data_IF_845474849223
#
_entry.id   IF_845474849223
#
_cell.length_a   1.000
_cell.length_b   1.000
_cell.length_c   1.000
_cell.angle_alpha   90.00
_cell.angle_beta   90.00
_cell.angle_gamma   90.00
#
_symmetry.space_group_name_H-M   'P 1'
#
loop_
_entity.id
_entity.type
_entity.pdbx_description
1 polymer ?
#
# COMPACT_ATOMS: atom_id res chain seq x y z
N UNK A 1 18.21 -15.01 5.06
CA UNK A 1 17.77 -13.51 5.51
C UNK A 1 18.87 -12.60 5.36
N UNK A 2 18.70 -11.43 4.30
CA UNK A 2 19.87 -10.47 4.44
C UNK A 2 20.03 -9.61 5.57
N UNK A 3 20.82 -9.08 6.42
CA UNK A 3 21.08 -8.02 7.26
C UNK A 3 20.15 -6.73 7.18
N UNK A 4 19.66 -6.53 5.52
CA UNK A 4 18.92 -4.88 5.14
C UNK A 4 17.49 -5.69 5.29
N UNK A 5 17.39 -6.98 5.14
CA UNK A 5 15.75 -7.40 5.39
C UNK A 5 15.25 -7.22 6.54
N UNK A 6 16.70 -7.64 7.47
CA UNK A 6 15.95 -7.91 8.87
C UNK A 6 15.59 -6.60 9.79
N UNK A 7 16.70 -5.48 8.98
CA UNK A 7 16.73 -4.36 9.51
C UNK A 7 15.03 -3.40 9.17
N UNK A 8 14.73 -3.66 7.76
CA UNK A 8 13.62 -3.68 7.31
C UNK A 8 11.96 -4.31 7.86
N UNK A 9 12.06 -5.61 8.20
CA UNK A 9 11.29 -6.10 9.01
C UNK A 9 11.19 -5.62 10.51
N UNK A 10 11.67 -5.90 10.44
CA UNK A 10 11.85 -4.89 12.42
C UNK A 10 11.59 -3.72 12.69
N UNK A 11 12.24 -2.76 11.67
CA UNK A 11 12.28 -1.81 11.95
C UNK A 11 12.62 -0.85 13.12
N UNK A 12 13.62 -1.48 14.13
CA UNK A 12 14.81 -1.48 14.98
C UNK A 12 15.88 -0.56 14.60
N UNK A 13 16.03 -0.31 13.49
CA UNK A 13 16.94 0.46 12.64
C UNK A 13 17.12 1.91 12.39
N UNK A 14 17.71 2.60 12.78
CA UNK A 14 18.10 3.64 12.39
C UNK A 14 17.78 4.12 10.55
N UNK A 15 17.59 5.21 9.76
CA UNK A 15 17.30 5.58 8.02
C UNK A 15 19.04 5.50 8.18
N UNK A 16 19.95 6.08 8.84
CA UNK A 16 21.16 5.93 8.62
C UNK A 16 21.70 4.62 8.64
N UNK A 17 21.75 3.55 9.46
CA UNK A 17 22.13 2.42 9.36
C UNK A 17 21.72 1.76 8.45
N UNK A 18 20.47 2.36 7.68
CA UNK A 18 19.79 1.50 6.86
C UNK A 18 20.60 2.16 5.27
N UNK A 19 21.04 3.54 4.96
CA UNK A 19 21.49 4.17 3.83
C UNK A 19 22.97 3.67 3.77
N UNK A 20 23.53 3.57 5.07
CA UNK A 20 24.66 3.25 5.41
C UNK A 20 24.94 1.95 4.64
N UNK A 21 24.28 0.73 4.68
CA UNK A 21 24.07 -0.70 4.07
C UNK A 21 23.90 -1.00 2.62
N UNK A 22 22.48 0.31 2.74
CA UNK A 22 21.99 0.48 1.30
C UNK A 22 23.47 1.22 0.14
N UNK A 23 24.31 1.74 0.98
CA UNK A 23 25.48 2.45 -0.03
C UNK A 23 26.66 1.27 -0.59
N UNK A 24 26.99 0.02 0.65
CA UNK A 24 28.03 -0.55 0.57
C UNK A 24 27.33 -2.11 0.18
N UNK A 25 26.23 -2.34 -0.03
CA UNK A 25 25.81 -3.29 -0.31
C UNK A 25 24.28 -3.25 -1.59
N UNK A 26 24.57 -2.59 -2.71
CA UNK A 26 23.06 -2.33 -3.46
C UNK A 26 22.85 -3.47 -4.12
N UNK A 27 23.25 -4.39 -3.94
CA UNK A 27 22.73 -6.17 -4.19
C UNK A 27 21.65 -6.60 -3.35
N UNK A 28 21.79 -6.18 -2.33
CA UNK A 28 20.98 -6.12 -0.80
C UNK A 28 19.49 -5.58 -1.21
N UNK A 29 19.35 -4.87 -2.24
CA UNK A 29 17.89 -4.20 -2.55
C UNK A 29 17.22 -5.10 -3.36
N UNK A 30 18.24 -5.98 -4.31
CA UNK A 30 17.11 -6.81 -5.50
C UNK A 30 17.06 -8.39 -5.07
N UNK A 31 17.66 -8.62 -4.08
CA UNK A 31 17.10 -10.47 -4.17
C UNK A 31 15.85 -10.55 -3.82
N UNK A 32 15.13 -10.98 -4.49
CA UNK A 32 13.90 -11.22 -3.70
C UNK A 32 14.09 -12.18 -1.87
N UNK A 33 13.30 -11.69 -0.79
CA UNK A 33 13.88 -11.54 0.36
C UNK A 33 13.49 -12.64 0.85
N UNK A 34 12.11 -12.96 0.46
CA UNK A 34 11.39 -14.16 1.47
C UNK A 34 10.65 -14.95 -0.05
N UNK A 35 10.97 -16.67 0.19
CA UNK A 35 10.54 -17.54 -0.54
C UNK A 35 9.09 -17.79 -0.83
N UNK A 36 8.56 -17.79 0.72
CA UNK A 36 7.08 -17.64 0.84
C UNK A 36 5.97 -16.60 0.29
N UNK A 37 6.83 -15.76 0.90
CA UNK A 37 5.49 -14.44 0.35
C UNK A 37 6.34 -13.30 -0.46
N UNK A 38 7.47 -13.63 -1.02
CA UNK A 38 8.19 -12.70 -2.11
C UNK A 38 7.79 -11.39 -1.54
N UNK A 39 8.07 -10.92 -0.56
CA UNK A 39 8.03 -9.49 0.25
C UNK A 39 9.11 -9.12 -0.52
N UNK A 40 9.33 -7.79 -0.87
CA UNK A 40 10.52 -6.98 -1.36
C UNK A 40 10.89 -5.74 0.22
N UNK A 41 12.72 -5.76 0.19
CA UNK A 41 12.63 -4.75 1.45
C UNK A 41 11.64 -3.62 1.32
N UNK A 42 11.01 -2.70 0.09
CA UNK A 42 10.26 -1.86 0.28
C UNK A 42 8.81 -2.31 1.13
N UNK A 43 8.10 -3.36 0.99
CA UNK A 43 7.19 -4.06 1.57
C UNK A 43 7.38 -3.64 2.52
N UNK A 44 8.73 -4.29 3.35
CA UNK A 44 8.99 -4.60 4.90
C UNK A 44 8.82 -3.31 5.80
N UNK A 45 9.53 -2.24 4.86
CA UNK A 45 9.82 -0.98 5.34
C UNK A 45 8.85 -0.35 5.25
N UNK A 46 7.67 -0.24 4.37
CA UNK A 46 6.16 0.25 4.58
C UNK A 46 5.75 -0.37 5.21
N UNK A 47 5.26 -1.79 5.68
CA UNK A 47 4.93 -2.24 7.12
C UNK A 47 5.41 -2.02 8.17
N UNK A 48 6.74 -2.10 8.53
CA UNK A 48 7.39 -1.20 9.74
C UNK A 48 7.45 0.14 9.75
N UNK A 49 7.01 1.19 8.94
CA UNK A 49 7.07 2.04 9.11
C UNK A 49 5.32 2.89 9.54
N UNK A 50 4.62 1.76 9.41
CA UNK A 50 3.08 1.75 9.93
C UNK A 50 3.35 1.61 11.79
N UNK A 51 4.32 1.00 11.90
CA UNK A 51 4.35 1.00 13.56
C UNK A 51 5.68 1.56 14.15
N UNK A 52 6.61 1.49 14.26
CA UNK A 52 7.83 1.47 14.44
C UNK A 52 8.62 3.02 13.69
N UNK A 53 9.13 2.77 12.49
CA UNK A 53 9.76 3.96 12.20
C UNK A 53 9.19 4.42 10.82
N UNK A 54 8.38 5.66 10.67
CA UNK A 54 7.60 6.45 9.74
C UNK A 54 9.20 6.84 8.55
N UNK A 55 10.03 7.00 8.59
CA UNK A 55 10.33 7.04 7.41
C UNK A 55 11.66 6.52 7.21
N UNK A 56 11.29 4.87 7.57
CA UNK A 56 12.42 4.25 6.94
C UNK A 56 12.71 3.48 5.56
N UNK A 57 11.26 4.04 4.68
CA UNK A 57 10.99 3.29 3.62
C UNK A 57 12.01 4.49 2.63
N UNK A 58 11.50 5.80 3.04
CA UNK A 58 12.64 6.75 1.72
C UNK A 58 13.61 6.33 1.59
N UNK A 59 14.94 6.44 2.48
CA UNK A 59 15.99 6.06 1.92
C UNK A 59 15.96 5.01 0.65
N UNK A 60 15.52 3.89 1.11
CA UNK A 60 14.89 2.59 0.51
C UNK A 60 14.18 3.05 -1.47
N UNK A 61 13.36 3.86 -0.81
CA UNK A 61 12.34 4.32 -2.32
C UNK A 61 13.11 5.07 -2.92
N UNK A 62 13.52 6.21 -2.44
CA UNK A 62 14.85 7.20 -3.52
C UNK A 62 15.71 6.59 -4.14
N UNK A 63 16.38 5.38 -3.43
CA UNK A 63 17.45 4.83 -3.70
C UNK A 63 17.37 3.64 -4.98
N UNK A 64 16.76 2.93 -4.78
CA UNK A 64 15.38 1.99 -5.28
C UNK A 64 13.68 2.17 -6.02
N UNK A 65 13.60 2.98 -6.85
CA UNK A 65 12.15 3.62 -7.02
C UNK A 65 11.41 2.23 -7.73
N UNK A 66 12.11 1.28 -8.73
CA UNK A 66 11.47 0.48 -9.07
C UNK A 66 11.07 -0.69 -8.34
N UNK A 67 11.50 -0.59 -7.09
CA UNK A 67 10.84 -1.57 -5.54
C UNK A 67 9.49 -1.36 -5.63
N UNK A 68 8.66 -0.10 -5.77
CA UNK A 68 7.19 0.57 -5.72
C UNK A 68 6.46 -0.39 -6.65
N UNK A 69 7.00 -0.74 -8.21
CA UNK A 69 6.26 -1.71 -8.71
C UNK A 69 6.28 -3.42 -8.39
N UNK A 70 7.23 -3.38 -7.68
CA UNK A 70 7.28 -5.33 -7.07
C UNK A 70 6.35 -5.55 -6.34
N UNK A 71 5.72 -6.99 -6.60
CA UNK A 71 4.74 -7.61 -6.26
C UNK A 71 5.20 -8.41 -5.11
N UNK A 72 4.47 -8.83 -3.98
CA UNK A 72 4.37 -9.88 -3.34
C UNK A 72 3.79 -11.25 -4.21
N UNK A 73 4.07 -12.25 -3.36
CA UNK A 73 3.63 -13.80 -3.83
C UNK A 73 1.95 -13.55 -4.13
N UNK A 74 1.01 -12.86 -2.94
CA UNK A 74 0.02 -12.47 -3.05
C UNK A 74 -0.84 -11.22 -4.30
N UNK A 75 0.17 -10.69 -5.34
CA UNK A 75 0.34 -9.76 -6.09
C UNK A 75 0.14 -8.63 -5.15
N UNK A 76 0.22 -8.33 -4.01
CA UNK A 76 0.50 -6.93 -3.45
C UNK A 76 1.70 -6.08 -3.53
N UNK A 77 1.39 -4.98 -4.36
CA UNK A 77 2.58 -3.80 -4.45
C UNK A 77 2.90 -3.13 -2.99
N UNK A 78 3.62 -2.39 -2.74
CA UNK A 78 3.64 -1.68 -1.41
C UNK A 78 2.93 -0.61 -1.31
N UNK A 79 2.36 -0.06 -2.19
CA UNK A 79 0.97 0.49 -2.40
C UNK A 79 -0.36 -0.02 -1.50
N UNK A 80 -0.32 -1.19 -1.61
CA UNK A 80 -1.52 -2.50 -1.12
C UNK A 80 -0.84 -2.94 -0.15
N UNK A 81 -0.01 -2.80 0.63
CA UNK A 81 0.45 -2.98 1.86
C UNK A 81 0.31 -1.63 2.74
N UNK A 82 0.85 -0.37 2.11
CA UNK A 82 0.48 0.45 2.96
C UNK A 82 -0.65 0.52 3.55
N UNK A 83 -1.71 0.70 2.52
CA UNK A 83 -3.28 1.09 2.53
C UNK A 83 -4.05 -0.29 3.04
N UNK A 84 -3.25 -1.00 3.75
CA UNK A 84 -3.88 -2.51 4.15
C UNK A 84 -3.40 -1.95 5.50
N UNK A 85 -3.02 -1.00 6.27
CA UNK A 85 -2.58 -0.56 7.77
C UNK A 85 -3.06 1.09 8.42
N UNK A 86 -3.72 0.90 8.92
CA UNK A 86 -4.66 1.85 9.31
C UNK A 86 -3.78 3.42 9.76
N UNK A 87 -2.68 2.53 10.00
CA UNK A 87 -1.93 3.59 11.14
C UNK A 87 -0.90 4.23 9.90
N UNK A 88 -1.29 4.10 8.61
CA UNK A 88 0.34 4.14 7.74
C UNK A 88 -0.05 5.91 7.39
N UNK A 89 1.39 6.50 7.31
CA UNK A 89 1.95 7.72 7.32
C UNK A 89 0.82 8.64 5.83
N UNK A 90 -0.06 9.24 5.62
CA UNK A 90 0.07 9.93 4.46
C UNK A 90 0.79 10.19 3.52
N UNK A 91 1.79 11.13 4.33
CA UNK A 91 2.99 11.25 3.52
C UNK A 91 3.77 9.62 2.96
N UNK A 92 3.53 8.58 3.15
CA UNK A 92 4.12 7.31 2.41
C UNK A 92 3.70 6.88 1.44
N UNK A 93 2.13 7.53 1.60
CA UNK A 93 1.08 6.65 0.47
C UNK A 93 1.08 7.63 -0.75
N UNK A 94 1.06 9.16 -0.32
CA UNK A 94 1.77 10.27 -1.07
C UNK A 94 2.91 9.79 -1.94
N UNK A 95 4.03 9.41 -1.25
CA UNK A 95 5.38 9.14 -2.10
C UNK A 95 5.50 7.85 -2.70
N UNK A 96 4.45 6.69 -2.14
CA UNK A 96 4.60 5.63 -3.06
C UNK A 96 3.53 5.87 -4.59
N UNK A 97 2.41 6.54 -4.50
CA UNK A 97 1.76 7.00 -5.43
C UNK A 97 2.51 7.69 -6.35
N UNK A 98 3.62 8.59 -5.74
CA UNK A 98 4.00 9.74 -6.65
C UNK A 98 5.16 8.45 -7.23
N UNK A 99 5.59 7.80 -6.59
CA UNK A 99 6.80 6.61 -7.00
C UNK A 99 6.54 5.30 -8.30
N UNK A 100 5.28 5.22 -8.06
CA UNK A 100 4.55 4.41 -9.14
C UNK A 100 2.90 4.32 -9.39
N UNK A 101 2.29 5.90 -9.98
CA UNK A 101 1.28 5.97 -10.28
C UNK A 101 0.14 5.07 -10.64
N UNK A 102 0.62 4.38 -11.63
CA UNK A 102 0.06 3.38 -11.92
C UNK A 102 -0.48 1.91 -11.24
N UNK A 103 0.11 1.94 -9.65
CA UNK A 103 -0.47 1.15 -8.94
C UNK A 103 -1.68 1.29 -8.38
N UNK A 104 -2.15 3.03 -8.30
CA UNK A 104 -3.47 2.80 -8.37
C UNK A 104 -4.28 2.07 -8.74
N UNK A 105 -4.27 1.82 -10.23
CA UNK A 105 -5.38 0.77 -11.01
C UNK A 105 -4.59 -0.72 -10.94
N UNK A 106 -4.03 -1.00 -10.22
CA UNK A 106 -3.03 -2.50 -10.17
C UNK A 106 -4.10 -2.97 -9.53
N UNK A 107 -4.69 -4.48 -9.61
CA UNK A 107 -5.20 -5.85 -8.89
C UNK A 107 -4.01 -6.27 -8.13
N UNK A 108 -4.35 -6.69 -6.80
CA UNK A 108 -3.76 -7.79 -6.09
C UNK A 108 -4.29 -8.97 -6.91
N UNK A 109 -3.31 -9.84 -6.47
CA UNK A 109 -3.79 -11.39 -6.63
C UNK A 109 -5.13 -11.79 -5.94
N UNK A 110 -5.59 -11.17 -5.18
CA UNK A 110 -7.29 -11.30 -4.89
C UNK A 110 -8.32 -10.28 -5.36
N UNK A 111 -7.68 -9.55 -6.95
CA UNK A 111 -8.58 -9.13 -7.42
C UNK A 111 -8.71 -7.23 -6.76
N UNK A 112 -7.97 -7.04 -5.48
CA UNK A 112 -8.32 -6.23 -4.51
C UNK A 112 -7.51 -4.86 -5.65
N UNK A 113 -8.09 -3.84 -5.75
CA UNK A 113 -7.13 -2.14 -6.08
C UNK A 113 -7.08 -1.70 -4.92
N UNK A 114 -5.85 -0.95 -4.72
CA UNK A 114 -6.20 0.61 -3.54
C UNK A 114 -6.56 0.91 -3.08
N UNK A 115 -7.81 1.18 -4.07
CA UNK A 115 -9.18 2.28 -3.12
C UNK A 115 -9.94 1.04 -2.57
N UNK A 116 -10.18 -0.05 -2.67
CA UNK A 116 -10.85 -1.24 -1.80
C UNK A 116 -10.14 -1.18 0.01
N UNK A 117 -8.86 -1.53 -0.53
CA UNK A 117 -8.06 -1.72 0.83
C UNK A 117 -8.48 0.37 1.90
N UNK A 118 -8.08 1.32 1.00
CA UNK A 118 -8.58 2.74 1.44
C UNK A 118 -9.76 2.35 2.36
N UNK A 119 -11.02 2.37 1.37
CA UNK A 119 -12.08 2.50 1.83
C UNK A 119 -12.71 1.39 2.83
N UNK A 120 -11.70 -0.18 2.88
CA UNK A 120 -12.26 -0.97 3.99
C UNK A 120 -11.71 -0.95 5.11
N UNK A 121 -11.25 -0.13 5.80
CA UNK A 121 -10.91 0.06 7.11
C UNK A 121 -9.06 0.63 7.09
N UNK A 122 -8.43 0.35 5.77
CA UNK A 122 -7.24 0.19 5.59
C UNK A 122 -6.40 1.95 5.65
N UNK A 123 -7.14 2.85 5.55
CA UNK A 123 -7.12 4.18 6.32
C UNK A 123 -8.27 5.17 6.41
N UNK A 124 -7.86 5.90 7.61
CA UNK A 124 -8.45 6.76 8.17
C UNK A 124 -8.92 8.04 7.97
N UNK A 125 -7.74 8.56 6.78
CA UNK A 125 -7.54 9.70 5.62
C UNK A 125 -8.54 9.86 3.90
N UNK A 126 -9.37 10.99 4.41
CA UNK A 126 -10.37 11.02 3.13
C UNK A 126 -9.41 11.18 2.00
N UNK A 127 -8.82 12.25 2.57
CA UNK A 127 -7.58 13.02 1.41
C UNK A 127 -7.17 11.80 0.44
N UNK A 128 -6.47 11.15 1.09
CA UNK A 128 -6.43 9.46 0.13
C UNK A 128 -7.07 9.04 -0.50
N UNK A 129 -8.48 8.64 0.03
CA UNK A 129 -9.12 8.56 -1.20
C UNK A 129 -9.84 9.12 -1.65
N UNK A 130 -10.16 10.83 -1.95
CA UNK A 130 -10.12 11.32 -2.87
C UNK A 130 -9.08 12.04 -3.83
N UNK A 131 -7.65 11.48 -3.72
CA UNK A 131 -6.62 11.45 -4.06
C UNK A 131 -6.75 10.26 -5.20
N UNK A 132 -7.30 8.73 -4.50
CA UNK A 132 -7.16 7.85 -5.04
C UNK A 132 -8.22 7.46 -6.45
N UNK A 133 -9.03 8.68 -6.13
CA UNK A 133 -10.30 8.67 -6.97
C UNK A 133 -10.08 9.60 -8.12
N UNK A 134 -9.30 11.15 -7.75
CA UNK A 134 -8.80 12.03 -8.92
C UNK A 134 -7.97 11.41 -9.80
N UNK A 135 -7.25 10.12 -9.34
CA UNK A 135 -5.90 10.03 -10.13
C UNK A 135 -6.56 9.00 -10.82
N UNK A 136 -7.92 8.06 -10.54
CA UNK A 136 -8.60 6.91 -10.91
C UNK A 136 -10.12 6.59 -10.92
N UNK A 137 -10.89 7.87 -11.50
CA UNK A 137 -12.01 7.77 -11.12
C UNK A 137 -13.02 6.54 -12.05
N UNK A 138 -12.24 5.61 -12.55
CA UNK A 138 -13.01 4.50 -12.89
C UNK A 138 -12.88 3.36 -12.27
N UNK A 139 -11.78 3.30 -11.30
CA UNK A 139 -11.79 2.89 -10.16
C UNK A 139 -12.69 2.24 -9.50
N UNK A 140 -13.78 3.59 -9.05
CA UNK A 140 -15.26 3.20 -7.42
C UNK A 140 -16.12 2.29 -8.43
N UNK A 141 -16.08 2.01 -10.08
CA UNK A 141 -16.98 0.86 -10.65
C UNK A 141 -16.54 -0.67 -10.39
N UNK A 142 -15.49 -0.90 -9.80
CA UNK A 142 -14.74 -1.73 -10.53
C UNK A 142 -14.48 -2.32 -9.74
N UNK A 143 -15.47 -4.15 -9.21
CA UNK A 143 -15.72 -5.07 -8.69
C UNK A 143 -14.32 -5.68 -8.42
N UNK A 144 -14.14 -6.13 -6.92
CA UNK A 144 -13.28 -6.93 -6.80
C UNK A 144 -13.33 -8.46 -7.49
N UNK A 145 -11.75 -8.85 -8.21
CA UNK A 145 -12.70 -10.23 -9.21
C UNK A 145 -11.61 -10.72 -8.55
N UNK A 146 -12.35 -12.11 -8.02
CA UNK A 146 -11.43 -13.34 -7.23
C UNK A 146 -11.55 -14.49 -8.19
N UNK A 147 -10.18 -15.27 -8.61
CA UNK A 147 -10.41 -15.99 -9.22
C UNK A 147 -10.68 -17.28 -9.46
N UNK A 148 -11.46 -17.19 -8.24
CA UNK A 148 -12.08 -19.12 -7.85
C UNK A 148 -13.30 -18.46 -6.99
N UNK A 149 -14.61 -18.03 -7.85
CA UNK A 149 -16.06 -17.94 -6.84
C UNK A 149 -16.90 -17.60 -8.23
N UNK A 150 -18.24 -17.88 -8.15
CA UNK A 150 -18.94 -17.14 -9.46
C UNK A 150 -19.68 -15.80 -8.25
N UNK A 151 -19.33 -15.48 -7.42
CA UNK A 151 -19.67 -14.52 -6.64
C UNK A 151 -19.28 -13.36 -7.37
N UNK A 152 -19.92 -12.51 -7.95
CA UNK A 152 -19.13 -10.81 -7.71
C UNK A 152 -18.93 -10.41 -6.62
N UNK A 153 -17.69 -9.76 -6.50
CA UNK A 153 -16.43 -9.89 -5.68
C UNK A 153 -17.42 -7.63 -5.50
N UNK A 154 -17.00 -7.58 -4.15
CA UNK A 154 -17.86 -6.27 -3.31
C UNK A 154 -16.65 -4.88 -4.50
N UNK A 155 -17.71 -3.71 -4.93
CA UNK A 155 -17.06 -2.59 -4.79
C UNK A 155 -16.38 -2.24 -3.95
N UNK A 156 -15.67 -1.28 -4.15
CA UNK A 156 -15.17 -0.13 -3.06
C UNK A 156 -16.34 0.55 -2.48
N UNK A 157 -17.08 0.81 -2.82
CA UNK A 157 -18.12 1.18 -1.79
C UNK A 157 -19.22 0.38 -1.17
N UNK A 158 -18.93 -1.04 -1.59
CA UNK A 158 -19.70 -2.08 -0.75
C UNK A 158 -18.93 -2.18 0.49
N UNK A 159 -17.81 -2.22 0.43
CA UNK A 159 -16.42 -2.13 1.52
C UNK A 159 -16.81 -1.31 2.57
N UNK A 160 -16.51 0.04 1.54
CA UNK A 160 -17.06 1.69 2.44
C UNK A 160 -17.86 1.50 3.02
N UNK A 161 -19.38 1.42 2.66
CA UNK A 161 -20.38 1.48 3.06
C UNK A 161 -20.73 0.37 4.58
N UNK A 162 -19.49 -1.00 4.49
CA UNK A 162 -19.73 -2.14 5.61
C UNK A 162 -19.01 -1.39 6.69
N UNK A 163 -17.59 -0.31 6.31
CA UNK A 163 -17.22 0.08 7.13
C UNK A 163 -17.59 1.50 7.43
N UNK A 164 -18.18 2.51 6.81
CA UNK A 164 -18.83 3.71 7.42
C UNK A 164 -20.04 3.16 8.33
N UNK A 165 -20.78 2.17 8.20
CA UNK A 165 -21.77 2.24 9.31
C UNK A 165 -21.40 2.66 10.56
N UNK A 166 -19.62 2.66 11.06
CA UNK A 166 -19.82 3.63 12.17
C UNK A 166 -19.07 4.91 11.97
N UNK A 167 -20.42 6.07 12.23
CA UNK A 167 -20.25 7.50 12.06
C UNK A 167 -19.27 7.87 12.07
N UNK A 168 -18.42 8.22 11.63
CA UNK A 168 -17.14 9.01 11.07
C UNK A 168 -16.96 9.96 10.00
N UNK A 169 -16.07 11.51 9.65
CA UNK A 169 -15.81 11.93 8.81
C UNK A 169 -15.39 10.70 7.15
N UNK A 170 -15.45 9.46 7.30
CA UNK A 170 -15.22 8.77 6.58
C UNK A 170 -16.37 8.25 5.01
N UNK A 171 -17.36 8.01 5.98
CA UNK A 171 -19.18 7.82 5.84
C UNK A 171 -19.42 9.31 5.35
N UNK A 172 -19.27 10.68 5.98
CA UNK A 172 -19.43 11.54 4.93
C UNK A 172 -19.04 11.75 3.49
N UNK A 173 -17.52 11.84 3.77
CA UNK A 173 -16.69 11.60 2.19
C UNK A 173 -17.41 10.85 1.43
N UNK A 174 -17.67 9.17 1.81
CA UNK A 174 -18.02 8.31 0.87
C UNK A 174 -18.90 8.96 0.20
N UNK A 175 -20.00 9.13 1.20
CA UNK A 175 -21.76 9.73 0.45
C UNK A 175 -21.69 11.17 -0.47
N UNK A 176 -20.53 11.95 -0.33
CA UNK A 176 -20.27 12.78 -1.10
C UNK A 176 -19.30 12.84 -1.91
N UNK A 177 -18.92 11.59 -2.27
CA UNK A 177 -18.19 11.27 -3.50
C UNK A 177 -19.35 10.20 -4.07
N UNK A 178 -20.10 9.51 -3.55
CA UNK A 178 -21.12 8.36 -4.41
C UNK A 178 -22.25 9.56 -5.00
N UNK A 179 -22.54 10.57 -4.32
CA UNK A 179 -23.80 12.13 -4.81
C UNK A 179 -22.77 13.15 -5.93
N UNK A 180 -21.59 12.37 -6.11
CA UNK A 180 -20.44 13.02 -7.18
C UNK A 180 -20.10 12.27 -8.36
N UNK A 181 -20.34 11.22 -8.43
CA UNK A 181 -20.30 10.11 -9.38
C UNK A 181 -21.50 9.97 -9.97
#
# INVERSE_FOLDING_TARGET
>A
ETVVSLMAKYGRTSTDAMTYVLENDVRAASRVYDERDKHSILHFAVSAATVRNKELYKPILKKFPDLAKRITAVGKTPLHTALSHCCAPPSMIYDLMDAFPHAISNRDGLGFLPLHYAVGGGVDDVEIVKKLLEAAPDTVRVKQIQPKGDDDGPLPLHLALRHGAFEGKMHDAINDIIFHL
#
